data_IF_106085243074
#
_entry.id   IF_106085243074
#
_cell.length_a   1.000
_cell.length_b   1.000
_cell.length_c   1.000
_cell.angle_alpha   90.00
_cell.angle_beta   90.00
_cell.angle_gamma   90.00
#
_symmetry.space_group_name_H-M   'P 1'
#
loop_
_entity.id
_entity.type
_entity.pdbx_description
1 polymer ?
#
# COMPACT_ATOMS: atom_id res chain seq x y z
N UNK A 1 -12.44 -5.43 -3.69
CA UNK A 1 -12.04 -4.48 -3.12
C UNK A 1 -11.87 -4.37 -1.76
N UNK A 2 -10.60 -3.84 -0.41
CA UNK A 2 -10.33 -3.96 0.69
C UNK A 2 -12.07 -3.73 1.59
N UNK A 3 -12.59 -4.28 2.50
CA UNK A 3 -13.30 -4.33 3.07
C UNK A 3 -13.41 -2.72 4.35
N UNK A 4 -14.43 -2.15 4.93
CA UNK A 4 -14.47 -1.15 5.85
C UNK A 4 -13.46 -1.61 7.30
N UNK A 5 -13.96 -2.76 7.70
CA UNK A 5 -12.99 -3.44 8.70
C UNK A 5 -11.83 -3.59 8.32
N UNK A 6 -11.25 -4.35 7.32
CA UNK A 6 -9.67 -4.70 6.98
C UNK A 6 -9.38 -2.92 6.78
N UNK A 7 -10.15 -1.79 6.07
CA UNK A 7 -9.23 -0.80 6.31
C UNK A 7 -8.82 -0.57 7.16
N UNK A 8 -10.00 -0.36 8.06
CA UNK A 8 -9.69 -0.09 9.64
C UNK A 8 -8.73 -0.56 10.43
N UNK A 9 -8.62 -2.07 10.29
CA UNK A 9 -7.30 -2.91 10.93
C UNK A 9 -6.09 -2.54 10.49
N UNK A 10 -6.14 -1.72 9.21
CA UNK A 10 -4.65 -1.13 8.92
C UNK A 10 -4.30 -0.15 8.56
N UNK A 11 -5.18 0.74 9.25
CA UNK A 11 -5.18 2.24 9.38
C UNK A 11 -4.97 2.01 10.89
N UNK A 12 -5.10 1.23 11.85
CA UNK A 12 -4.90 1.04 13.17
C UNK A 12 -3.38 0.33 13.31
N UNK A 13 -3.18 -0.41 12.45
CA UNK A 13 -1.54 -1.22 12.93
C UNK A 13 -0.80 -0.08 12.42
N UNK A 14 -0.82 0.70 11.28
CA UNK A 14 0.09 1.44 10.24
C UNK A 14 0.28 2.79 10.81
N UNK A 15 -0.68 3.32 11.34
CA UNK A 15 -0.79 4.66 12.36
C UNK A 15 0.43 4.88 13.01
N UNK A 16 1.04 6.30 13.06
CA UNK A 16 1.82 7.03 13.33
C UNK A 16 1.67 7.71 15.08
N UNK A 17 0.56 7.91 14.95
CA UNK A 17 -0.03 8.23 16.15
C UNK A 17 -1.42 8.58 15.86
N UNK A 18 -2.23 8.53 17.50
CA UNK A 18 -3.46 8.74 17.24
C UNK A 18 -4.49 9.59 16.17
N UNK A 19 -5.22 8.84 15.80
CA UNK A 19 -6.11 9.90 14.73
C UNK A 19 -5.09 9.95 13.75
N UNK A 20 -4.32 9.28 13.15
CA UNK A 20 -3.82 9.29 11.78
C UNK A 20 -4.45 8.44 10.80
N UNK A 21 -4.73 8.82 9.80
CA UNK A 21 -5.57 8.15 8.75
C UNK A 21 -4.60 9.02 7.10
N UNK A 22 -3.55 9.42 7.66
CA UNK A 22 -3.21 9.93 6.23
C UNK A 22 -1.80 10.03 6.16
N UNK A 23 -0.77 9.09 7.29
CA UNK A 23 0.46 9.44 7.27
C UNK A 23 0.81 8.29 5.66
N UNK A 24 2.45 8.73 5.56
CA UNK A 24 2.89 7.59 4.12
C UNK A 24 2.57 6.46 4.54
N UNK A 25 3.41 5.42 5.58
CA UNK A 25 2.97 4.78 6.45
C UNK A 25 1.63 4.04 5.95
N UNK A 26 0.48 4.70 6.61
CA UNK A 26 -1.10 4.31 6.15
C UNK A 26 -1.39 4.54 4.84
N UNK A 27 -0.64 5.25 4.05
CA UNK A 27 -1.25 4.99 2.34
C UNK A 27 -0.50 4.28 1.95
N UNK A 28 0.91 3.18 1.90
CA UNK A 28 1.62 2.47 1.62
C UNK A 28 1.24 1.41 1.74
N UNK A 29 0.65 1.30 3.32
CA UNK A 29 -0.39 -0.25 3.35
C UNK A 29 -1.79 -0.55 3.01
N UNK A 30 -2.31 0.69 2.77
CA UNK A 30 -3.55 0.59 2.11
C UNK A 30 -3.59 -0.09 0.64
N UNK A 31 -2.27 0.65 0.41
CA UNK A 31 -1.75 0.35 -1.45
C UNK A 31 -1.51 -1.23 -1.45
N UNK A 32 -1.09 -1.20 -0.95
CA UNK A 32 -0.11 -2.64 -0.64
C UNK A 32 -1.22 -3.84 -0.26
N UNK A 33 -2.00 -3.25 0.61
CA UNK A 33 -3.60 -4.29 0.50
C UNK A 33 -4.30 -4.62 -0.80
N UNK A 34 -4.59 -3.43 -1.53
CA UNK A 34 -5.33 -2.90 -2.61
C UNK A 34 -4.63 -3.79 -3.77
N UNK A 35 -3.11 -3.69 -3.81
CA UNK A 35 -2.33 -4.54 -4.90
C UNK A 35 -2.44 -5.45 -4.92
N UNK A 36 -2.60 -5.99 -3.44
CA UNK A 36 -2.29 -7.36 -3.28
C UNK A 36 -3.75 -8.38 -3.77
N UNK A 37 -4.90 -7.60 -3.36
CA UNK A 37 -6.25 -8.23 -3.66
C UNK A 37 -6.01 -8.07 -5.13
N UNK A 38 -5.87 -7.21 -6.28
CA UNK A 38 -6.05 -6.98 -7.50
C UNK A 38 -5.12 -7.85 -8.09
N UNK A 39 -4.08 -8.38 -7.68
CA UNK A 39 -2.89 -9.14 -8.18
C UNK A 39 -3.71 -10.57 -8.27
N UNK A 40 -4.46 -11.03 -7.19
CA UNK A 40 -4.89 -12.21 -6.96
C UNK A 40 -6.16 -12.11 -8.18
N UNK A 41 -6.94 -11.24 -8.01
CA UNK A 41 -7.86 -10.87 -8.96
C UNK A 41 -7.64 -11.26 -10.76
N UNK A 42 -6.33 -10.61 -10.88
CA UNK A 42 -5.49 -10.87 -12.37
C UNK A 42 -4.90 -12.46 -12.19
N UNK A 43 -4.95 -13.22 -11.66
CA UNK A 43 -4.12 -14.66 -11.42
C UNK A 43 -5.47 -15.42 -11.94
N UNK A 44 -6.77 -15.31 -11.73
CA UNK A 44 -8.29 -15.30 -12.79
C UNK A 44 -9.03 -14.72 -13.86
N UNK A 45 -8.87 -13.26 -13.66
CA UNK A 45 -9.01 -12.79 -14.52
C UNK A 45 -8.02 -11.81 -15.44
N UNK A 46 -7.44 -13.28 -16.07
CA UNK A 46 -6.32 -12.86 -17.09
C UNK A 46 -6.17 -11.84 -17.70
N UNK A 47 -7.67 -11.32 -18.82
CA UNK A 47 -7.62 -10.32 -19.70
C UNK A 47 -8.25 -9.12 -19.39
N UNK A 48 -8.26 -8.91 -18.02
CA UNK A 48 -8.98 -7.75 -17.54
C UNK A 48 -8.29 -6.53 -17.42
N UNK A 49 -8.11 -5.90 -18.38
CA UNK A 49 -7.21 -4.56 -18.75
C UNK A 49 -7.60 -3.36 -17.79
N UNK A 50 -8.64 -3.22 -17.33
CA UNK A 50 -9.19 -2.26 -16.44
C UNK A 50 -8.40 -2.74 -15.19
N UNK A 51 -8.50 -3.62 -14.30
CA UNK A 51 -7.84 -4.20 -13.52
C UNK A 51 -6.23 -3.80 -12.80
N UNK A 52 -5.87 -4.39 -14.55
CA UNK A 52 -3.97 -4.29 -14.49
C UNK A 52 -3.63 -2.66 -14.96
N UNK A 53 -4.70 -1.89 -15.65
CA UNK A 53 -3.98 -0.41 -15.19
C UNK A 53 -3.96 0.21 -14.05
N UNK A 54 -5.43 -0.58 -13.33
CA UNK A 54 -5.34 0.17 -11.91
C UNK A 54 -4.31 -0.21 -10.87
N UNK A 55 -4.15 -1.47 -11.25
CA UNK A 55 -3.10 -2.30 -10.80
C UNK A 55 -1.54 -1.23 -10.87
N UNK A 56 -1.04 -1.62 -11.94
CA UNK A 56 -0.11 -0.39 -12.44
C UNK A 56 0.06 0.60 -11.63
N UNK A 57 -1.39 1.86 -12.19
CA UNK A 57 -1.56 2.96 -11.43
C UNK A 57 -0.99 3.33 -9.88
N UNK A 58 -1.60 2.10 -8.96
CA UNK A 58 -1.22 1.97 -7.66
C UNK A 58 0.73 1.72 -7.27
N UNK A 59 0.80 0.83 -7.94
CA UNK A 59 2.25 0.11 -7.77
C UNK A 59 2.98 1.67 -8.10
N UNK A 60 3.11 2.21 -8.83
CA UNK A 60 3.58 3.84 -9.54
C UNK A 60 3.26 4.42 -8.09
N UNK A 61 1.97 4.85 -7.54
CA UNK A 61 2.04 5.77 -6.32
C UNK A 61 2.47 5.72 -5.36
N UNK A 62 2.49 3.87 -4.39
CA UNK A 62 3.08 3.19 -3.61
C UNK A 62 4.41 3.86 -3.92
N UNK A 63 5.19 3.28 -5.02
CA UNK A 63 6.63 3.27 -5.43
C UNK A 63 7.12 5.45 -5.00
N UNK A 64 6.13 6.18 -5.46
CA UNK A 64 6.24 7.38 -5.04
C UNK A 64 6.18 8.14 -3.62
N UNK A 65 5.51 7.64 -2.96
CA UNK A 65 5.33 7.26 -1.52
C UNK A 65 6.33 6.52 -0.87
N UNK A 66 6.66 5.69 -1.40
CA UNK A 66 8.14 5.18 -0.46
C UNK A 66 9.41 5.93 -0.79
N UNK A 67 9.66 6.53 -2.04
CA UNK A 67 10.88 7.24 -2.68
C UNK A 67 10.69 9.15 -1.34
N UNK A 68 9.05 9.18 -1.48
CA UNK A 68 9.50 10.47 -0.55
C UNK A 68 9.69 10.13 1.10
N UNK A 69 9.07 9.27 1.50
CA UNK A 69 8.95 8.25 3.25
C UNK A 69 10.73 8.40 3.31
N UNK A 70 11.40 7.69 2.01
CA UNK A 70 13.09 7.36 1.89
C UNK A 70 13.71 8.89 2.15
N UNK A 71 13.42 9.81 1.77
CA UNK A 71 14.00 10.99 1.22
C UNK A 71 13.67 11.70 2.90
N UNK A 72 12.58 11.93 3.53
CA UNK A 72 11.84 12.41 4.67
C UNK A 72 12.67 11.69 5.60
N UNK A 73 12.34 10.44 6.02
CA UNK A 73 12.90 9.74 7.05
C UNK A 73 13.55 8.66 6.67
N UNK A 74 14.64 7.98 6.39
CA UNK A 74 15.42 6.80 5.65
C UNK A 74 14.90 5.55 6.98
N UNK A 75 15.23 5.77 7.82
CA UNK A 75 14.44 5.17 9.53
C UNK A 75 13.33 4.34 9.03
N UNK A 76 12.17 5.27 9.32
CA UNK A 76 10.80 4.88 8.61
C UNK A 76 10.25 3.93 7.31
N UNK A 77 11.00 4.10 6.18
CA UNK A 77 10.91 3.78 5.13
C UNK A 77 11.66 2.33 5.39
N UNK A 78 12.79 2.16 5.90
CA UNK A 78 13.45 0.51 6.35
C UNK A 78 12.23 0.03 7.09
N UNK A 79 11.24 0.63 7.95
CA UNK A 79 11.05 0.04 8.74
C UNK A 79 9.45 -0.46 8.10
N UNK A 80 8.81 0.33 7.43
CA UNK A 80 7.84 -0.24 6.32
C UNK A 80 7.99 -0.91 5.16
N UNK A 81 8.96 -1.38 4.63
CA UNK A 81 9.30 -1.82 3.72
C UNK A 81 9.39 -3.48 4.65
N UNK A 82 10.27 -3.57 5.65
CA UNK A 82 10.73 -4.63 6.36
C UNK A 82 9.29 -5.33 7.20
N UNK A 83 8.48 -4.59 7.91
CA UNK A 83 6.95 -4.55 7.76
C UNK A 83 5.76 -5.06 7.20
N UNK A 84 6.01 -4.94 5.60
CA UNK A 84 5.51 -5.12 4.51
C UNK A 84 5.90 -6.51 3.59
N UNK A 85 6.86 -6.69 3.67
CA UNK A 85 7.76 -6.94 3.01
C UNK A 85 7.94 -6.79 1.66
N UNK A 86 7.65 -5.41 1.46
CA UNK A 86 7.60 -4.83 0.19
C UNK A 86 9.33 -4.82 -0.33
N UNK A 87 9.56 -5.36 -1.47
CA UNK A 87 11.13 -4.73 -2.25
C UNK A 87 10.54 -3.78 -2.84
N UNK A 88 11.57 -2.99 -2.74
CA UNK A 88 11.09 -1.48 -3.14
C UNK A 88 10.94 -1.47 -4.19
#
# INVERSE_FOLDING_TARGET
MITQEKKAQIIEEYKTKEGDTGSPEVQIALLTARINELTDHLRVHKHDNHSRRGLLMMVGKRRNLLDYLARKDINRYRAIIAKLGIRK
#
